data_IF_600810877916
#
_entry.id   IF_600810877916
#
_cell.length_a   1.000
_cell.length_b   1.000
_cell.length_c   1.000
_cell.angle_alpha   90.00
_cell.angle_beta   90.00
_cell.angle_gamma   90.00
#
_symmetry.space_group_name_H-M   'P 1'
#
loop_
_entity.id
_entity.type
_entity.pdbx_description
1 polymer ?
#
# COMPACT_ATOMS: atom_id res chain seq x y z
N UNK A 1 14.81 -46.28 -42.62
CA UNK A 1 14.89 -45.50 -41.16
C UNK A 1 14.04 -44.68 -40.87
N UNK A 2 13.14 -44.30 -40.44
CA UNK A 2 12.49 -42.86 -40.36
C UNK A 2 13.34 -41.98 -39.53
N UNK A 3 13.54 -41.15 -38.90
CA UNK A 3 14.36 -40.35 -37.92
C UNK A 3 12.76 -39.73 -37.12
N UNK A 4 12.52 -40.09 -36.25
CA UNK A 4 11.22 -38.58 -35.48
C UNK A 4 11.98 -38.02 -34.42
N UNK A 5 11.61 -36.73 -34.99
CA UNK A 5 12.49 -35.59 -34.68
C UNK A 5 11.77 -35.08 -33.43
N UNK A 6 11.77 -35.09 -32.28
CA UNK A 6 11.01 -34.89 -31.16
C UNK A 6 10.98 -33.22 -31.20
N UNK A 7 10.30 -32.61 -31.61
CA UNK A 7 9.94 -31.42 -31.17
C UNK A 7 10.00 -31.15 -29.62
N UNK A 8 10.99 -30.72 -28.66
CA UNK A 8 10.76 -30.19 -27.26
C UNK A 8 10.37 -28.90 -27.25
N UNK A 9 9.07 -28.69 -27.37
CA UNK A 9 8.61 -26.97 -27.02
C UNK A 9 8.71 -27.02 -25.32
N UNK A 10 9.75 -26.01 -25.03
CA UNK A 10 10.27 -25.54 -24.25
C UNK A 10 9.18 -24.65 -23.91
N UNK A 11 7.99 -24.64 -23.09
CA UNK A 11 7.39 -23.74 -22.64
C UNK A 11 7.90 -23.09 -21.60
N UNK A 12 8.71 -21.74 -21.68
CA UNK A 12 8.83 -20.64 -21.20
C UNK A 12 7.50 -20.34 -20.28
N UNK A 13 7.79 -20.69 -18.85
CA UNK A 13 6.51 -20.16 -18.07
C UNK A 13 7.33 -18.96 -17.73
N UNK A 14 6.26 -17.68 -18.62
CA UNK A 14 7.33 -16.35 -17.86
C UNK A 14 6.68 -16.22 -16.26
N UNK A 15 7.70 -16.01 -15.70
CA UNK A 15 7.23 -15.77 -14.32
C UNK A 15 7.15 -14.28 -14.36
N UNK A 16 5.80 -14.06 -13.76
CA UNK A 16 5.26 -12.51 -13.80
C UNK A 16 6.25 -11.90 -12.91
N UNK A 17 6.50 -10.77 -13.26
CA UNK A 17 8.02 -9.76 -12.69
C UNK A 17 7.31 -9.49 -11.29
N UNK A 18 7.92 -9.55 -10.39
CA UNK A 18 7.54 -9.89 -9.17
C UNK A 18 7.32 -8.11 -8.24
N UNK A 19 6.06 -8.37 -8.53
CA UNK A 19 5.49 -7.09 -8.21
C UNK A 19 5.90 -6.55 -6.23
N UNK A 20 6.53 -5.35 -6.06
CA UNK A 20 7.55 -5.51 -4.63
C UNK A 20 6.74 -3.93 -3.78
N UNK A 21 5.29 -4.05 -2.68
CA UNK A 21 5.03 -3.43 -1.95
C UNK A 21 5.39 -4.06 -1.04
N UNK A 22 5.37 -3.59 0.56
CA UNK A 22 5.74 -3.57 1.95
C UNK A 22 4.64 -2.43 2.44
N UNK A 23 3.90 -2.68 3.60
CA UNK A 23 3.05 -2.99 4.56
C UNK A 23 3.61 -2.92 5.68
N UNK A 24 3.67 -2.77 6.70
CA UNK A 24 3.52 -2.57 8.48
C UNK A 24 3.44 -1.94 9.42
N UNK A 25 2.59 -2.42 10.33
CA UNK A 25 2.17 -1.66 11.37
C UNK A 25 3.07 -1.70 12.50
N UNK A 26 3.94 -0.66 13.37
CA UNK A 26 4.54 -0.97 14.60
C UNK A 26 3.67 -0.90 15.99
N UNK A 27 3.84 -1.37 16.51
CA UNK A 27 2.96 -0.98 17.96
C UNK A 27 3.84 -1.03 18.77
N UNK A 28 4.10 0.29 19.49
CA UNK A 28 5.21 0.85 19.91
C UNK A 28 5.08 1.18 21.76
N UNK A 29 6.02 1.70 22.61
CA UNK A 29 5.60 2.19 24.01
C UNK A 29 4.57 2.94 24.05
N UNK A 30 3.32 2.60 25.32
CA UNK A 30 2.34 3.82 25.96
C UNK A 30 1.07 3.68 24.18
N UNK A 31 0.68 2.77 24.02
CA UNK A 31 0.49 3.14 22.65
C UNK A 31 0.50 3.60 21.58
N UNK A 32 1.83 4.10 21.34
CA UNK A 32 2.38 4.58 20.25
C UNK A 32 2.21 3.57 19.65
N UNK A 33 1.15 4.00 17.65
CA UNK A 33 1.36 3.21 16.58
C UNK A 33 2.07 3.90 15.31
N UNK A 34 3.33 3.42 14.41
CA UNK A 34 3.68 3.97 13.60
C UNK A 34 3.32 3.06 12.26
N UNK A 35 2.87 3.86 11.01
CA UNK A 35 2.67 2.65 9.84
C UNK A 35 3.48 3.31 8.76
N UNK A 36 4.64 1.79 7.93
CA UNK A 36 5.39 2.50 7.16
C UNK A 36 4.84 1.35 6.16
N UNK A 37 5.46 2.23 4.83
CA UNK A 37 5.07 1.57 3.53
C UNK A 37 6.62 1.63 2.70
N UNK A 38 6.96 0.47 1.45
CA UNK A 38 7.88 0.78 0.78
C UNK A 38 6.55 0.79 -0.91
N UNK A 39 6.60 1.77 -1.93
CA UNK A 39 6.49 1.93 -2.82
C UNK A 39 7.70 0.93 -4.03
N UNK A 40 7.61 -0.19 -4.46
CA UNK A 40 8.16 -0.77 -5.21
C UNK A 40 7.53 -1.35 -6.66
N UNK A 41 8.12 -0.44 -7.41
CA UNK A 41 7.88 -0.54 -9.08
C UNK A 41 8.74 -0.74 -10.10
N UNK A 42 8.16 -1.37 -11.05
CA UNK A 42 9.79 -1.44 -12.25
C UNK A 42 9.72 -0.11 -13.29
N UNK A 43 8.61 0.85 -13.35
CA UNK A 43 8.51 2.12 -13.97
C UNK A 43 8.38 3.07 -13.16
N UNK A 44 8.82 4.42 -13.84
CA UNK A 44 8.23 5.38 -13.11
C UNK A 44 7.01 6.42 -12.34
N UNK A 45 6.64 6.20 -11.57
CA UNK A 45 5.33 5.81 -11.11
C UNK A 45 5.19 7.32 -10.87
N UNK A 46 4.96 8.33 -11.56
CA UNK A 46 4.95 10.13 -11.32
C UNK A 46 4.52 10.37 -9.90
N UNK A 47 4.49 9.76 -8.66
CA UNK A 47 4.06 10.18 -7.77
C UNK A 47 4.62 11.63 -7.17
N UNK A 48 2.88 12.16 -6.84
CA UNK A 48 3.26 13.46 -6.17
C UNK A 48 2.39 13.54 -4.49
N UNK A 49 2.47 14.42 -3.59
CA UNK A 49 1.57 14.56 -2.36
C UNK A 49 1.01 15.90 -2.71
N UNK A 50 0.15 14.77 -2.09
CA UNK A 50 -1.81 15.50 -2.62
C UNK A 50 -2.12 16.56 -1.33
N UNK A 51 -2.51 17.16 -0.71
CA UNK A 51 -3.48 17.72 0.18
C UNK A 51 -5.03 17.78 -0.06
N UNK A 52 -5.63 17.35 0.34
CA UNK A 52 -7.15 17.59 0.24
C UNK A 52 -8.50 17.90 1.26
N UNK A 53 -8.84 19.07 1.35
CA UNK A 53 -9.57 19.60 2.47
C UNK A 53 -10.73 18.46 2.52
N UNK A 54 -11.30 18.47 3.26
CA UNK A 54 -12.63 17.94 3.41
C UNK A 54 -13.63 18.89 2.49
N UNK A 55 -15.04 18.13 2.21
CA UNK A 55 -16.12 18.88 2.01
C UNK A 55 -15.82 19.27 0.54
N UNK A 56 -15.16 18.25 -0.44
CA UNK A 56 -14.88 18.13 -1.54
C UNK A 56 -15.50 17.10 -2.24
N UNK A 57 -16.51 17.38 -3.20
CA UNK A 57 -17.34 16.51 -3.94
C UNK A 57 -16.32 15.44 -4.86
N UNK A 58 -16.44 14.84 -4.66
CA UNK A 58 -15.85 13.18 -5.47
C UNK A 58 -16.72 12.59 -6.39
N UNK A 59 -15.91 11.93 -7.78
CA UNK A 59 -16.68 11.18 -8.23
C UNK A 59 -15.71 9.96 -8.99
N UNK A 60 -15.66 9.05 -8.23
CA UNK A 60 -15.70 7.57 -8.19
C UNK A 60 -14.58 6.96 -9.29
N UNK A 61 -14.93 7.68 -10.33
CA UNK A 61 -14.76 7.61 -11.79
C UNK A 61 -14.69 6.09 -12.42
N UNK A 62 -16.12 5.43 -11.71
CA UNK A 62 -16.40 3.78 -12.07
C UNK A 62 -17.28 3.82 -13.32
N UNK A 63 -17.27 5.14 -14.37
CA UNK A 63 -18.09 5.30 -15.71
C UNK A 63 -19.31 5.58 -15.57
N UNK A 64 -20.81 5.41 -16.19
CA UNK A 64 -21.96 5.84 -16.37
C UNK A 64 -22.31 5.37 -14.91
N UNK A 65 -22.48 4.67 -14.30
CA UNK A 65 -22.92 4.76 -13.26
C UNK A 65 -22.04 4.76 -11.92
N UNK A 66 -20.62 5.79 -11.72
CA UNK A 66 -20.07 6.20 -10.97
C UNK A 66 -20.29 7.10 -9.85
N UNK A 67 -20.06 6.24 -8.48
CA UNK A 67 -20.26 6.84 -7.11
C UNK A 67 -19.77 8.36 -6.86
N UNK A 68 -20.31 8.66 -6.64
CA UNK A 68 -20.08 10.43 -6.22
C UNK A 68 -20.24 10.18 -3.92
N UNK A 69 -19.70 10.65 -3.72
CA UNK A 69 -19.37 11.48 -2.38
C UNK A 69 -19.29 12.76 -2.14
N UNK A 70 -19.34 13.20 -0.82
CA UNK A 70 -18.56 14.48 -0.19
C UNK A 70 -17.45 13.76 1.09
N UNK A 71 -16.10 14.38 0.70
CA UNK A 71 -15.50 13.81 1.58
C UNK A 71 -15.62 14.65 3.21
N UNK A 72 -15.70 13.22 4.19
CA UNK A 72 -16.00 13.78 5.37
C UNK A 72 -14.65 14.51 6.31
N UNK A 73 -13.54 13.76 5.47
CA UNK A 73 -12.37 13.67 5.98
C UNK A 73 -11.24 14.60 4.88
N UNK A 74 -10.41 15.10 5.80
CA UNK A 74 -8.95 16.08 4.69
C UNK A 74 -8.02 14.66 4.72
N UNK A 75 -7.30 14.29 3.73
CA UNK A 75 -5.88 13.85 3.87
C UNK A 75 -4.94 14.15 3.22
N UNK A 76 -3.74 13.71 3.56
CA UNK A 76 -2.71 13.97 2.89
C UNK A 76 -2.46 12.82 1.84
N UNK A 77 -1.70 12.47 0.98
CA UNK A 77 -1.95 11.56 -0.12
C UNK A 77 -0.69 11.25 -0.87
N UNK A 78 0.04 10.33 -1.24
CA UNK A 78 0.94 10.02 -2.22
C UNK A 78 -0.12 9.32 -3.87
N UNK A 79 0.30 9.73 -4.89
CA UNK A 79 -0.03 9.57 -5.82
C UNK A 79 0.45 8.56 -6.71
N UNK A 80 -0.20 7.60 -7.33
CA UNK A 80 0.37 6.85 -8.54
C UNK A 80 -0.32 7.24 -9.88
N UNK A 81 0.53 7.74 -10.87
CA UNK A 81 0.45 8.30 -12.36
C UNK A 81 0.13 9.55 -12.00
N UNK A 82 -0.26 10.23 -10.90
CA UNK A 82 -0.74 11.71 -10.42
C UNK A 82 -2.37 11.31 -10.58
N UNK A 83 -2.49 10.19 -11.00
CA UNK A 83 -4.11 10.40 -11.08
C UNK A 83 -4.93 9.10 -10.26
N UNK A 84 -3.87 8.70 -8.87
CA UNK A 84 -4.68 7.68 -8.28
C UNK A 84 -4.13 7.26 -6.70
N UNK A 85 -4.85 7.44 -5.89
CA UNK A 85 -4.19 7.15 -4.16
C UNK A 85 -4.08 6.11 -4.16
N UNK A 86 -2.26 5.96 -3.29
CA UNK A 86 -1.66 4.71 -3.34
C UNK A 86 -1.17 4.43 -2.13
N UNK A 87 -1.69 5.69 -1.40
CA UNK A 87 -1.13 5.91 -0.11
C UNK A 87 -1.68 6.97 0.84
N UNK A 88 -1.40 7.43 1.87
CA UNK A 88 -2.29 8.16 2.71
C UNK A 88 -2.82 8.33 3.80
N UNK A 89 -3.03 9.39 4.66
CA UNK A 89 -3.38 9.24 5.96
C UNK A 89 -4.38 10.63 5.83
N UNK A 90 -5.60 10.19 6.65
CA UNK A 90 -6.38 11.33 7.03
C UNK A 90 -6.27 12.45 8.05
N UNK A 91 -7.08 13.11 8.31
CA UNK A 91 -6.55 14.31 9.49
C UNK A 91 -7.26 13.37 10.71
N UNK A 92 -7.86 12.79 10.72
CA UNK A 92 -8.44 11.21 12.02
C UNK A 92 -7.49 10.48 12.19
N UNK A 93 -6.26 10.26 11.11
CA UNK A 93 -5.14 9.05 11.80
C UNK A 93 -5.51 8.46 11.19
N UNK A 94 -6.28 7.88 10.01
CA UNK A 94 -6.39 6.41 9.25
C UNK A 94 -5.76 6.76 8.12
N UNK A 95 -4.91 5.22 8.11
CA UNK A 95 -3.99 5.27 7.29
C UNK A 95 -4.60 4.09 5.73
N UNK A 96 -4.30 4.41 4.67
CA UNK A 96 -4.72 3.56 3.83
C UNK A 96 -3.39 3.55 2.71
N UNK A 97 -3.34 1.93 2.21
CA UNK A 97 -2.49 1.82 1.69
C UNK A 97 -2.75 0.98 0.65
N UNK A 98 -2.57 1.11 -0.91
CA UNK A 98 -3.09 0.01 -2.13
C UNK A 98 -1.32 -0.67 -2.34
N UNK A 99 -1.44 -1.74 -2.61
CA UNK A 99 -0.58 -2.94 -2.79
C UNK A 99 -0.96 -3.96 -4.13
N UNK A 100 0.14 -4.41 -5.22
CA UNK A 100 -0.16 -5.10 -6.08
C UNK A 100 -0.58 -6.58 -5.53
N UNK A 101 -1.40 -7.47 -5.56
CA UNK A 101 -2.26 -8.62 -5.52
C UNK A 101 -2.56 -9.21 -7.05
N UNK A 102 -1.67 -10.16 -7.86
CA UNK A 102 -1.74 -10.83 -8.70
C UNK A 102 -3.42 -11.70 -9.10
N UNK A 103 -3.69 -12.47 -7.75
CA UNK A 103 -5.08 -13.03 -7.43
C UNK A 103 -6.22 -12.33 -6.99
N UNK A 104 -6.30 -10.74 -6.94
CA UNK A 104 -7.39 -10.39 -7.07
C UNK A 104 -8.01 -10.68 -8.19
N UNK A 105 -9.27 -10.39 -7.79
CA UNK A 105 -10.20 -10.55 -8.94
C UNK A 105 -11.56 -9.93 -8.87
N UNK A 106 -11.88 -9.39 -9.16
CA UNK A 106 -13.06 -8.10 -9.04
C UNK A 106 -14.30 -8.82 -9.50
N UNK A 107 -15.63 -8.05 -8.80
CA UNK A 107 -16.76 -8.90 -9.32
C UNK A 107 -17.44 -8.21 -10.32
N UNK A 108 -18.20 -9.09 -11.43
CA UNK A 108 -18.44 -8.59 -12.19
C UNK A 108 -19.72 -7.47 -12.01
N UNK A 109 -19.43 -6.38 -13.36
CA UNK A 109 -20.18 -5.28 -13.15
C UNK A 109 -21.69 -5.60 -13.09
N UNK A 110 -22.21 -4.58 -12.03
CA UNK A 110 -23.87 -4.99 -11.48
C UNK A 110 -24.41 -3.45 -12.26
N UNK A 111 -25.38 -3.41 -12.54
CA UNK A 111 -25.70 -2.49 -13.42
C UNK A 111 -26.93 -1.17 -12.32
N UNK A 112 -27.06 -2.05 -11.22
CA UNK A 112 -27.55 -1.34 -10.07
C UNK A 112 -26.98 -0.70 -8.96
N UNK A 113 -25.79 -1.02 -9.02
CA UNK A 113 -24.60 -0.76 -7.51
C UNK A 113 -24.13 0.09 -8.33
N UNK A 114 -23.40 1.30 -7.91
CA UNK A 114 -22.47 2.44 -8.32
C UNK A 114 -21.26 2.06 -8.26
N UNK A 115 -20.48 2.38 -9.33
CA UNK A 115 -18.56 1.86 -9.52
C UNK A 115 -17.98 2.60 -8.73
N UNK A 116 -16.95 2.13 -7.95
CA UNK A 116 -16.03 2.90 -8.36
C UNK A 116 -14.79 2.50 -8.64
N UNK A 117 -14.11 3.39 -9.40
CA UNK A 117 -12.77 2.84 -9.63
C UNK A 117 -11.38 2.10 -8.60
N UNK A 118 -10.87 1.09 -9.07
CA UNK A 118 -9.24 1.18 -8.19
C UNK A 118 -8.58 1.53 -7.63
N UNK A 119 -8.53 3.20 -8.49
CA UNK A 119 -7.63 4.54 -8.62
C UNK A 119 -8.61 5.26 -7.51
N UNK A 120 -9.67 5.34 -7.23
CA UNK A 120 -10.20 5.84 -6.11
C UNK A 120 -10.58 5.04 -4.85
N UNK A 121 -10.00 4.11 -4.72
CA UNK A 121 -10.53 2.71 -3.79
C UNK A 121 -9.62 3.49 -2.63
N UNK A 122 -8.42 3.71 -2.10
CA UNK A 122 -7.80 4.38 -0.73
C UNK A 122 -8.24 5.50 -0.85
N UNK A 123 -8.52 6.43 -1.53
CA UNK A 123 -9.33 8.08 -1.05
C UNK A 123 -10.98 7.72 -0.86
N UNK A 124 -11.16 6.62 -1.41
CA UNK A 124 -12.78 6.60 -0.72
C UNK A 124 -12.81 6.02 0.66
N UNK A 125 -11.59 5.31 0.94
CA UNK A 125 -11.84 4.87 2.68
C UNK A 125 -11.39 5.99 3.47
N UNK A 126 -10.22 6.72 3.12
CA UNK A 126 -9.49 8.07 3.54
C UNK A 126 -10.53 9.18 4.08
N UNK A 127 -11.46 9.17 2.72
CA UNK A 127 -12.87 10.47 2.99
C UNK A 127 -13.52 10.57 3.70
N UNK A 128 -14.04 8.58 3.75
CA UNK A 128 -15.65 8.40 4.30
C UNK A 128 -15.30 8.09 6.14
N UNK A 129 -13.71 7.03 6.28
CA UNK A 129 -13.72 7.06 7.81
C UNK A 129 -13.10 7.33 8.64
N UNK A 130 -12.99 7.65 9.80
CA UNK A 130 -12.31 7.61 10.75
C UNK A 130 -11.38 6.39 11.04
N UNK A 131 -11.76 5.08 11.46
CA UNK A 131 -11.10 4.37 12.07
C UNK A 131 -11.39 2.83 10.94
N UNK A 132 -10.35 2.24 11.45
CA UNK A 132 -10.21 0.62 10.48
C UNK A 132 -12.00 0.09 11.05
N UNK A 133 -12.25 0.24 12.28
CA UNK A 133 -13.44 -0.46 12.58
C UNK A 133 -14.15 -0.01 11.58
N UNK A 134 -14.66 0.78 11.67
CA UNK A 134 -15.91 1.77 10.57
C UNK A 134 -15.54 1.51 9.10
N UNK A 135 -14.72 2.10 9.04
CA UNK A 135 -14.08 1.26 7.13
C UNK A 135 -14.75 -0.22 7.11
N UNK A 136 -14.54 -1.48 8.05
CA UNK A 136 -14.82 -2.36 7.62
C UNK A 136 -16.55 -2.85 7.89
N UNK A 137 -17.30 -1.83 8.88
CA UNK A 137 -18.61 -1.82 8.60
C UNK A 137 -18.75 -1.26 7.74
N UNK A 138 -18.19 -0.19 7.34
CA UNK A 138 -19.14 0.54 6.17
C UNK A 138 -18.69 -0.42 4.73
N UNK A 139 -17.66 -0.83 4.86
CA UNK A 139 -17.32 -1.62 3.24
C UNK A 139 -17.78 -2.94 3.28
N UNK A 140 -18.15 -3.46 4.42
CA UNK A 140 -18.67 -5.01 4.43
C UNK A 140 -19.54 -5.78 3.10
N UNK A 141 -20.91 -4.79 3.71
CA UNK A 141 -21.55 -5.07 2.46
C UNK A 141 -21.74 -4.41 0.87
N UNK A 142 -20.53 -3.98 0.72
CA UNK A 142 -19.95 -3.89 -0.43
C UNK A 142 -21.07 -3.01 -1.01
N UNK A 143 -20.94 -1.63 -0.72
CA UNK A 143 -22.06 -0.48 -0.91
C UNK A 143 -21.28 -0.45 -2.83
N UNK A 144 -20.78 -0.43 -2.99
CA UNK A 144 -20.46 -0.48 -4.36
C UNK A 144 -19.41 -1.62 -5.35
N UNK A 145 -19.69 -1.69 -6.50
CA UNK A 145 -18.84 -2.42 -7.29
C UNK A 145 -17.31 -1.57 -7.61
N UNK A 146 -16.36 -2.26 -6.93
CA UNK A 146 -14.71 -1.96 -7.67
C UNK A 146 -14.77 -2.29 -9.22
N UNK A 147 -14.33 -1.44 -9.80
CA UNK A 147 -13.72 -1.41 -11.13
C UNK A 147 -12.30 -1.15 -11.31
N UNK A 148 -12.23 -2.35 -11.96
CA UNK A 148 -10.51 -2.16 -12.33
C UNK A 148 -10.24 -1.70 -13.63
N UNK A 149 -9.11 -0.83 -14.28
CA UNK A 149 -8.97 -0.55 -15.82
C UNK A 149 -7.38 -0.85 -15.71
N UNK A 150 -6.52 -0.71 -16.76
CA UNK A 150 -5.18 -0.76 -17.26
C UNK A 150 -4.08 0.00 -16.13
N UNK A 151 -3.09 -0.40 -16.00
CA UNK A 151 -1.78 0.19 -15.51
C UNK A 151 -2.01 1.23 -16.67
N UNK A 152 -1.61 2.54 -16.42
CA UNK A 152 -1.36 4.00 -17.55
C UNK A 152 -0.19 3.01 -18.66
N UNK A 153 -0.58 3.36 -19.41
CA UNK A 153 0.68 3.22 -20.78
C UNK A 153 0.79 1.43 -20.73
N UNK A 154 0.26 0.82 -20.16
CA UNK A 154 0.12 -0.73 -20.20
C UNK A 154 -0.80 -1.45 -20.74
N UNK A 155 -1.26 -2.66 -21.44
CA UNK A 155 -1.90 -3.48 -21.37
C UNK A 155 -2.18 -4.71 -20.89
N UNK A 156 -2.20 -4.03 -19.23
CA UNK A 156 -2.20 -5.22 -17.76
C UNK A 156 -3.34 -4.22 -16.83
N UNK A 157 -4.24 -5.12 -16.56
CA UNK A 157 -5.45 -4.66 -16.06
C UNK A 157 -4.36 -4.65 -14.32
N UNK A 158 -4.91 -3.50 -13.57
CA UNK A 158 -4.42 -3.49 -12.16
C UNK A 158 -5.58 -3.94 -11.11
N UNK A 159 -4.73 -5.03 -10.47
CA UNK A 159 -4.76 -5.59 -9.43
C UNK A 159 -4.49 -5.29 -8.20
N UNK A 160 -5.07 -5.21 -7.44
CA UNK A 160 -4.74 -4.28 -5.77
C UNK A 160 -5.10 -5.38 -4.69
N UNK A 161 -4.83 -4.87 -3.89
CA UNK A 161 -5.42 -5.10 -2.12
C UNK A 161 -5.42 -4.31 -1.63
N UNK A 162 -5.98 -3.72 -0.89
CA UNK A 162 -5.99 -2.42 0.12
C UNK A 162 -6.01 -2.83 1.90
N UNK A 163 -4.96 -2.09 2.27
CA UNK A 163 -4.74 -2.49 3.70
C UNK A 163 -5.29 -0.46 4.25
N UNK A 164 -5.75 -1.36 5.86
CA UNK A 164 -5.78 0.19 6.59
C UNK A 164 -5.49 -0.10 7.92
N UNK A 165 -4.96 0.76 8.51
CA UNK A 165 -4.46 1.02 10.23
C UNK A 165 -4.83 2.37 10.52
N UNK A 166 -5.05 2.30 11.84
CA UNK A 166 -5.33 3.75 12.69
C UNK A 166 -4.63 3.64 13.90
N UNK A 167 -5.01 4.85 14.67
CA UNK A 167 -3.91 5.07 15.78
C UNK A 167 -4.54 4.27 16.95
N UNK A 168 -5.62 3.32 17.33
CA UNK A 168 -5.48 2.66 17.90
C UNK A 168 -4.45 1.13 17.99
N UNK A 169 -4.04 1.43 16.45
CA UNK A 169 -3.07 0.47 15.69
C UNK A 169 -4.00 -1.26 15.60
N UNK A 170 -5.18 -0.85 15.02
CA UNK A 170 -6.46 -1.60 14.66
C UNK A 170 -5.61 -1.97 13.19
N UNK A 171 -5.71 -2.98 12.57
CA UNK A 171 -5.77 -3.06 11.11
C UNK A 171 -6.16 -4.10 10.27
N UNK A 172 -6.97 -3.42 9.20
CA UNK A 172 -7.70 -4.64 8.17
C UNK A 172 -7.04 -4.78 6.75
N UNK A 173 -7.46 -5.64 6.05
CA UNK A 173 -6.92 -6.18 4.93
C UNK A 173 -7.49 -6.81 3.72
N UNK A 174 -8.04 -5.72 2.81
CA UNK A 174 -9.43 -6.19 2.18
C UNK A 174 -8.80 -7.12 0.64
N UNK A 175 -9.34 -8.03 0.13
CA UNK A 175 -9.17 -8.56 -0.66
C UNK A 175 -10.09 -9.28 -1.86
N UNK A 176 -10.01 -8.99 -3.27
CA UNK A 176 -11.40 -9.33 -3.74
C UNK A 176 -10.72 -11.05 -4.65
N UNK A 177 -11.43 -12.00 -4.13
CA UNK A 177 -10.61 -13.07 -4.28
C UNK A 177 -11.66 -14.17 -4.59
N UNK A 178 -12.10 -14.27 -6.23
CA UNK A 178 -13.41 -15.29 -6.88
C UNK A 178 -14.25 -14.22 -6.46
N UNK A 179 -14.12 -13.38 -7.19
CA UNK A 179 -15.46 -11.83 -7.68
C UNK A 179 -15.69 -11.65 -6.13
N UNK A 180 -15.29 -11.87 -4.94
CA UNK A 180 -15.65 -11.81 -3.31
C UNK A 180 -15.33 -11.06 -2.67
N UNK A 181 -15.47 -9.97 -1.91
CA UNK A 181 -14.84 -9.33 -0.83
C UNK A 181 -14.59 -10.05 0.33
N UNK A 182 -13.28 -10.39 0.76
CA UNK A 182 -12.74 -10.65 2.04
C UNK A 182 -12.09 -9.90 2.61
N UNK A 183 -12.61 -9.79 3.86
CA UNK A 183 -12.10 -9.02 4.93
C UNK A 183 -10.86 -9.62 6.00
N UNK A 184 -10.00 -9.23 5.92
CA UNK A 184 -9.28 -9.78 7.11
C UNK A 184 -8.74 -8.67 7.96
N UNK A 185 -9.39 -9.11 9.33
CA UNK A 185 -9.25 -7.45 10.46
C UNK A 185 -8.91 -8.47 11.64
N UNK A 186 -7.74 -7.36 12.22
CA UNK A 186 -6.99 -7.90 13.69
C UNK A 186 -6.35 -7.25 13.48
N UNK A 187 -5.71 -6.97 15.13
CA UNK A 187 -4.64 -5.91 15.05
C UNK A 187 -3.51 -5.84 14.94
N UNK A 188 -3.27 -7.97 15.32
CA UNK A 188 -2.02 -8.40 14.89
C UNK A 188 -2.08 -8.88 13.29
N UNK A 189 -2.45 -8.19 12.58
CA UNK A 189 -2.31 -8.04 11.31
C UNK A 189 -1.74 -6.66 10.78
N UNK A 190 0.08 -6.67 10.83
CA UNK A 190 0.75 -6.23 11.27
C UNK A 190 1.25 -5.66 9.58
N UNK A 191 1.48 -6.80 9.03
CA UNK A 191 2.47 -6.64 7.63
C UNK A 191 1.17 -7.42 6.54
N UNK A 192 1.54 -6.88 5.29
CA UNK A 192 0.80 -7.11 4.32
C UNK A 192 2.00 -6.83 3.13
N UNK A 193 1.65 -7.76 2.17
CA UNK A 193 3.27 -7.48 1.21
C UNK A 193 2.28 -7.53 -0.16
N UNK A 194 2.52 -8.64 -1.48
CA UNK A 194 2.30 -9.27 -2.64
C UNK A 194 1.63 -10.26 -2.34
N UNK A 195 1.64 -11.14 -3.56
CA UNK A 195 1.28 -12.58 -3.69
C UNK A 195 2.14 -13.65 -2.52
N UNK A 196 1.38 -14.44 -1.96
CA UNK A 196 -0.11 -14.63 -2.34
C UNK A 196 -1.06 -14.46 -1.82
N UNK A 197 -2.30 -14.47 -1.68
CA UNK A 197 -3.37 -13.83 -0.73
C UNK A 197 -3.06 -13.69 0.51
N UNK A 198 -3.94 -13.25 1.92
CA UNK A 198 -2.85 -12.83 3.21
C UNK A 198 -3.17 -14.55 3.80
N UNK A 199 -3.73 -15.15 3.93
CA UNK A 199 -4.24 -15.99 4.16
C UNK A 199 -3.29 -17.31 4.23
N UNK A 200 -3.02 -17.24 2.90
CA UNK A 200 -1.63 -18.21 2.38
C UNK A 200 -0.34 -17.47 2.59
N UNK A 201 -0.07 -16.06 2.78
CA UNK A 201 0.68 -15.34 3.29
C UNK A 201 1.39 -15.86 4.54
N UNK A 202 -0.07 -15.90 5.50
CA UNK A 202 0.05 -16.00 7.16
C UNK A 202 0.58 -17.68 6.93
N UNK A 203 0.20 -18.20 6.57
CA UNK A 203 0.65 -20.04 6.26
C UNK A 203 1.80 -20.24 6.04
N UNK A 204 2.54 -19.53 5.08
CA UNK A 204 3.96 -19.54 4.94
C UNK A 204 4.31 -18.31 5.84
N UNK A 205 4.52 -17.79 6.61
CA UNK A 205 5.00 -17.43 7.75
C UNK A 205 5.10 -17.74 8.98
N UNK A 206 4.25 -18.54 9.41
CA UNK A 206 4.59 -19.92 10.26
C UNK A 206 5.24 -20.98 10.23
N UNK A 207 5.99 -21.40 8.81
CA UNK A 207 7.57 -21.91 8.75
C UNK A 207 8.29 -21.27 9.40
N UNK A 208 8.57 -20.05 9.01
CA UNK A 208 9.48 -18.58 9.66
C UNK A 208 9.79 -18.42 10.75
N UNK A 209 8.76 -18.40 10.98
CA UNK A 209 8.38 -18.32 12.97
C UNK A 209 8.84 -19.44 13.65
N UNK A 210 8.81 -20.74 13.18
CA UNK A 210 8.96 -22.45 13.58
C UNK A 210 10.70 -22.11 13.91
N UNK A 211 11.17 -21.72 12.41
CA UNK A 211 12.89 -21.22 12.20
C UNK A 211 13.23 -20.28 13.40
N UNK A 212 12.72 -19.21 13.76
CA UNK A 212 12.89 -17.84 14.84
C UNK A 212 14.14 -17.22 13.64
N UNK A 213 13.93 -15.86 13.35
CA UNK A 213 14.11 -15.29 12.65
C UNK A 213 16.32 -14.60 13.25
N UNK A 214 16.53 -15.16 14.59
CA UNK A 214 18.24 -14.75 14.42
C UNK A 214 18.89 -15.92 14.55
N UNK A 215 17.90 -17.32 14.09
CA UNK A 215 18.62 -18.44 13.47
C UNK A 215 18.57 -18.22 11.39
N UNK A 216 17.56 -17.71 11.34
CA UNK A 216 17.93 -17.87 9.87
C UNK A 216 16.52 -17.02 9.42
N UNK A 217 16.33 -15.67 8.20
CA UNK A 217 15.39 -14.78 7.53
C UNK A 217 15.34 -15.29 6.13
N UNK A 218 14.60 -15.54 5.31
CA UNK A 218 15.13 -15.12 3.69
C UNK A 218 15.34 -14.20 3.19
N UNK A 219 15.90 -13.87 2.35
CA UNK A 219 16.97 -13.23 1.91
C UNK A 219 16.34 -12.08 0.47
N UNK A 220 15.33 -13.05 -0.35
CA UNK A 220 14.91 -12.83 -1.27
C UNK A 220 13.92 -11.08 -1.38
N UNK A 221 13.92 -10.86 -3.02
CA UNK A 221 12.83 -9.81 -2.90
C UNK A 221 11.27 -10.29 -3.24
N UNK A 222 11.00 -11.55 -2.96
CA UNK A 222 9.62 -12.23 -3.19
C UNK A 222 8.73 -11.65 -2.09
N UNK A 223 7.98 -11.25 -2.09
CA UNK A 223 6.39 -10.85 -1.12
C UNK A 223 6.94 -11.78 -0.01
N UNK A 224 6.59 -12.83 -0.26
CA UNK A 224 6.50 -13.59 1.23
C UNK A 224 7.86 -14.12 1.90
N UNK A 225 9.39 -13.68 0.62
CA UNK A 225 10.38 -13.46 2.08
C UNK A 225 10.47 -12.24 2.79
N UNK A 226 10.28 -10.54 1.97
CA UNK A 226 9.86 -9.48 2.63
C UNK A 226 9.03 -9.60 3.86
N UNK A 227 7.59 -10.09 3.54
CA UNK A 227 7.07 -10.64 4.43
C UNK A 227 7.28 -10.80 6.24
N UNK A 228 8.06 -12.41 5.83
CA UNK A 228 8.59 -12.56 6.78
C UNK A 228 9.86 -11.70 7.47
N UNK A 229 10.61 -11.48 6.84
CA UNK A 229 11.38 -10.04 7.21
C UNK A 229 10.63 -9.02 8.14
N UNK A 230 9.77 -8.49 7.72
CA UNK A 230 8.87 -7.05 8.10
C UNK A 230 8.09 -7.92 9.60
N UNK A 231 7.71 -9.22 9.44
CA UNK A 231 7.26 -9.70 10.62
C UNK A 231 8.26 -9.91 11.75
N UNK A 232 9.65 -10.41 11.22
CA UNK A 232 10.13 -10.44 12.35
C UNK A 232 10.74 -9.21 13.64
N UNK A 233 11.41 -8.36 12.63
CA UNK A 233 11.80 -7.04 12.65
C UNK A 233 10.78 -6.24 13.27
N UNK A 234 9.40 -6.08 12.74
CA UNK A 234 8.75 -5.24 13.90
C UNK A 234 8.26 -5.44 15.12
N UNK A 235 8.45 -6.46 15.73
CA UNK A 235 8.13 -7.38 16.44
C UNK A 235 9.71 -6.97 17.30
N UNK A 236 10.83 -7.23 16.58
CA UNK A 236 12.04 -7.70 17.28
C UNK A 236 12.99 -6.55 17.89
N UNK A 237 12.19 -5.12 16.67
CA UNK A 237 12.98 -3.98 17.48
C UNK A 237 12.01 -3.43 19.00
N UNK A 238 12.96 -2.70 19.45
CA UNK A 238 12.31 -1.94 20.54
C UNK A 238 11.40 -1.48 20.66
N UNK A 239 10.60 -1.18 22.27
CA UNK A 239 9.35 -0.11 22.08
C UNK A 239 9.85 0.85 22.73
N UNK A 240 10.39 1.83 22.11
CA UNK A 240 11.26 2.96 22.30
C UNK A 240 9.80 4.09 23.23
N UNK A 241 10.20 4.24 24.04
CA UNK A 241 9.62 5.90 24.48
C UNK A 241 10.09 7.20 23.94
N UNK A 242 11.21 7.00 23.56
CA UNK A 242 11.54 8.27 22.65
C UNK A 242 10.89 8.40 21.27
N UNK A 243 10.21 9.02 20.50
CA UNK A 243 9.72 9.01 19.47
C UNK A 243 9.72 8.74 18.10
N UNK A 244 11.17 9.74 17.89
CA UNK A 244 11.89 9.87 17.66
C UNK A 244 12.94 8.37 16.90
N UNK A 245 13.30 8.05 18.12
CA UNK A 245 13.85 6.42 18.43
C UNK A 245 13.01 5.28 17.00
N UNK A 246 11.77 5.50 17.91
CA UNK A 246 10.72 4.44 17.31
C UNK A 246 10.54 4.87 15.40
N UNK A 247 10.52 6.21 15.18
CA UNK A 247 10.40 6.50 13.96
C UNK A 247 11.48 6.36 13.04
N UNK A 248 12.88 6.41 13.33
CA UNK A 248 14.08 5.66 12.62
C UNK A 248 13.80 3.92 12.94
N UNK A 249 13.90 3.72 13.80
CA UNK A 249 13.28 2.16 14.21
C UNK A 249 12.88 1.39 12.96
N UNK A 250 11.80 2.49 12.60
CA UNK A 250 10.54 1.76 11.73
C UNK A 250 10.75 1.80 10.17
N UNK A 251 11.88 3.06 9.96
CA UNK A 251 12.29 3.54 9.33
C UNK A 251 13.63 2.34 8.36
N UNK A 252 14.00 1.51 10.04
CA UNK A 252 15.36 0.85 8.96
C UNK A 252 14.23 -0.56 9.01
N UNK A 253 13.92 -0.82 9.65
CA UNK A 253 12.75 -1.93 9.17
C UNK A 253 12.03 -1.81 7.85
N UNK A 254 11.91 -0.96 7.25
CA UNK A 254 10.97 -0.68 5.94
C UNK A 254 12.09 -0.57 5.14
N UNK A 255 13.30 -0.08 5.05
CA UNK A 255 14.62 -0.19 4.58
C UNK A 255 14.91 -1.23 4.28
N UNK A 256 14.80 -2.30 5.27
CA UNK A 256 15.00 -3.40 5.32
C UNK A 256 14.76 -4.43 4.41
N UNK A 257 13.02 -4.46 4.08
CA UNK A 257 12.54 -5.14 3.38
C UNK A 257 12.23 -4.46 1.68
N UNK A 258 13.07 -3.04 1.96
CA UNK A 258 12.80 -2.46 0.34
C UNK A 258 13.59 -3.24 -0.60
N UNK A 259 13.74 -3.20 -1.96
CA UNK A 259 14.09 -3.51 -3.15
C UNK A 259 15.13 -2.50 -3.44
N UNK A 260 16.31 -3.22 -3.77
CA UNK A 260 17.59 -2.31 -4.44
C UNK A 260 17.20 -1.57 -5.86
N UNK A 261 17.19 0.07 -5.77
CA UNK A 261 16.89 0.68 -6.55
C UNK A 261 17.31 0.36 -7.97
N UNK A 262 16.56 0.21 -9.17
CA UNK A 262 17.58 -0.67 -10.10
C UNK A 262 17.58 -1.80 -10.89
N UNK A 263 17.55 -2.56 -9.43
CA UNK A 263 17.96 -4.22 -9.64
C UNK A 263 17.61 -4.46 -10.74
N UNK A 264 18.50 -5.22 -11.35
CA UNK A 264 18.11 -6.01 -12.91
C UNK A 264 19.13 -7.68 -13.03
N UNK A 265 18.50 -8.68 -13.01
CA UNK A 265 19.25 -9.69 -13.40
C UNK A 265 19.03 -10.25 -15.02
N UNK A 266 19.55 -11.12 -15.24
CA UNK A 266 20.14 -11.13 -17.44
C UNK A 266 18.50 -12.30 -17.45
N UNK A 267 17.69 -12.96 -16.34
CA UNK A 267 16.84 -14.02 -16.41
C UNK A 267 15.66 -12.77 -16.04
N UNK A 268 15.75 -11.51 -15.13
CA UNK A 268 14.41 -10.60 -14.89
C UNK A 268 15.22 -8.83 -14.81
N UNK A 269 14.93 -8.57 -16.32
CA UNK A 269 15.18 -7.37 -16.47
C UNK A 269 14.09 -6.62 -15.61
N UNK A 270 14.17 -5.18 -15.12
CA UNK A 270 13.53 -4.60 -14.73
C UNK A 270 12.66 -4.84 -13.39
N UNK A 271 13.38 -5.70 -12.43
CA UNK A 271 12.69 -6.23 -11.42
C UNK A 271 12.14 -4.86 -10.56
N UNK A 272 10.78 -5.26 -10.19
CA UNK A 272 10.20 -3.65 -9.36
C UNK A 272 11.14 -3.69 -8.36
N UNK A 273 11.41 -2.08 -8.29
CA UNK A 273 12.77 -1.69 -7.29
C UNK A 273 11.87 -0.48 -6.57
N UNK A 274 12.11 0.06 -5.18
CA UNK A 274 11.63 0.72 -4.25
C UNK A 274 11.50 2.05 -4.74
N UNK A 275 10.98 2.52 -5.08
CA UNK A 275 10.72 4.26 -5.63
C UNK A 275 10.82 5.32 -4.64
N UNK A 276 10.07 4.67 -3.17
CA UNK A 276 9.86 5.84 -1.92
C UNK A 276 9.54 4.86 -0.72
N UNK A 277 9.51 5.79 0.05
CA UNK A 277 8.79 5.18 1.57
C UNK A 277 8.16 5.58 2.39
N UNK A 278 7.40 5.93 2.97
CA UNK A 278 6.27 6.59 3.79
C UNK A 278 6.11 5.89 5.79
N UNK A 279 5.82 6.42 6.02
CA UNK A 279 6.12 6.10 7.82
C UNK A 279 5.41 7.12 8.49
N UNK A 280 3.94 6.57 8.92
CA UNK A 280 3.03 7.76 9.71
C UNK A 280 3.17 7.35 10.87
N UNK A 281 3.97 8.88 11.52
CA UNK A 281 3.57 8.75 13.20
C UNK A 281 2.18 9.14 13.65
N UNK A 282 1.24 7.89 14.22
CA UNK A 282 0.11 8.64 14.62
C UNK A 282 -0.50 9.27 15.79
N UNK A 283 0.74 9.30 17.01
CA UNK A 283 0.88 10.10 17.95
C UNK A 283 1.02 11.55 17.82
N UNK A 284 1.98 11.61 16.76
CA UNK A 284 2.25 13.07 16.36
C UNK A 284 1.27 13.93 15.18
N UNK A 285 1.15 12.72 14.30
CA UNK A 285 0.15 13.07 13.08
C UNK A 285 1.39 14.06 11.86
N UNK A 286 2.47 12.78 12.03
CA UNK A 286 3.77 13.16 10.73
C UNK A 286 3.09 12.03 9.65
N UNK A 287 3.59 13.15 8.35
CA UNK A 287 3.06 11.99 7.69
C UNK A 287 4.83 12.19 6.64
N UNK A 288 5.80 11.07 7.19
CA UNK A 288 7.11 11.68 6.19
C UNK A 288 7.52 10.68 4.38
N UNK A 289 7.63 11.18 4.04
CA UNK A 289 8.13 10.67 2.84
C UNK A 289 9.53 10.85 2.45
N UNK A 290 10.50 9.65 1.87
CA UNK A 290 11.48 9.37 1.35
C UNK A 290 11.60 8.91 0.28
N UNK A 291 11.77 9.45 -0.77
CA UNK A 291 12.31 9.24 -2.32
C UNK A 291 13.55 8.20 -2.37
N UNK A 292 13.89 7.09 -3.07
CA UNK A 292 14.36 6.30 -3.33
C UNK A 292 15.94 7.24 -4.27
N UNK A 293 15.53 7.99 -4.81
CA UNK A 293 16.50 9.03 -5.18
C UNK A 293 17.00 10.21 -4.71
N UNK A 294 16.97 10.69 -3.72
CA UNK A 294 17.30 11.46 -2.86
C UNK A 294 17.42 11.13 -1.72
N UNK A 295 18.72 11.43 -0.54
CA UNK A 295 19.10 11.20 0.62
C UNK A 295 17.68 11.97 1.77
N UNK A 296 17.36 12.75 1.29
CA UNK A 296 16.41 13.63 1.92
C UNK A 296 15.40 12.80 2.68
N UNK A 297 14.92 12.49 4.01
CA UNK A 297 13.33 12.52 4.25
C UNK A 297 12.80 13.77 4.51
N UNK A 298 11.72 14.03 4.36
CA UNK A 298 10.36 15.32 4.66
C UNK A 298 9.33 14.34 5.21
N UNK A 299 9.09 15.83 5.79
CA UNK A 299 7.37 15.28 6.48
C UNK A 299 6.19 16.22 6.54
N UNK A 300 4.82 16.04 6.45
CA UNK A 300 3.62 16.92 6.55
C UNK A 300 3.38 16.93 8.01
N UNK A 301 3.49 17.69 8.67
CA UNK A 301 3.13 17.52 10.34
C UNK A 301 1.53 18.36 10.02
N UNK A 302 0.36 17.15 10.20
CA UNK A 302 -1.02 17.20 9.57
C UNK A 302 -1.98 18.20 10.68
N UNK A 303 -1.36 18.83 11.88
CA UNK A 303 -2.11 19.63 12.81
C UNK A 303 -1.66 21.27 12.23
N UNK A 304 -0.78 21.55 11.40
CA UNK A 304 -0.38 22.62 10.50
C UNK A 304 -1.15 22.51 9.01
N UNK A 305 -1.70 21.76 8.49
CA UNK A 305 -2.86 21.80 7.73
C UNK A 305 -3.78 21.88 7.91
N UNK A 306 -4.63 23.12 7.47
CA UNK A 306 -5.43 23.37 7.19
C UNK A 306 -6.74 22.83 6.14
N UNK A 307 -7.53 21.70 6.87
CA UNK A 307 -8.64 20.88 6.12
C UNK A 307 -10.00 21.29 6.33
N UNK A 308 -10.06 22.50 6.19
CA UNK A 308 -11.59 22.55 6.65
C UNK A 308 -12.17 23.61 5.29
N UNK A 309 -13.43 22.83 5.28
CA UNK A 309 -13.87 22.76 4.13
C UNK A 309 -14.05 24.37 3.61
N UNK A 310 -14.08 25.40 4.17
CA UNK A 310 -13.93 26.59 3.91
C UNK A 310 -13.23 27.99 3.17
N UNK A 311 -11.68 27.50 4.16
CA UNK A 311 -10.29 27.82 3.76
C UNK A 311 -9.54 27.11 3.73
N UNK A 312 -9.75 25.86 3.40
CA UNK A 312 -9.05 24.63 2.97
C UNK A 312 -8.51 24.80 1.80
N UNK A 313 -7.07 24.38 1.50
CA UNK A 313 -6.92 24.46 -0.29
C UNK A 313 -6.46 23.20 -1.28
N UNK A 314 -7.35 22.43 -2.28
CA UNK A 314 -6.17 21.77 -2.85
C UNK A 314 -4.66 21.67 -2.93
N UNK A 315 -3.60 21.56 -2.63
CA UNK A 315 -2.16 21.68 -2.66
C UNK A 315 -1.26 20.46 -2.99
N UNK A 316 -0.35 20.84 -4.31
CA UNK A 316 -0.03 19.64 -4.78
C UNK A 316 1.73 19.51 -4.63
N UNK A 317 2.75 18.99 -3.89
CA UNK A 317 4.21 19.10 -3.94
C UNK A 317 4.73 18.22 -5.00
N UNK A 318 4.80 19.15 -5.89
CA UNK A 318 5.66 18.29 -7.50
C UNK A 318 6.85 17.56 -6.51
N UNK A 319 7.02 16.65 -6.43
CA UNK A 319 8.43 15.88 -6.07
C UNK A 319 9.33 15.57 -7.58
N UNK A 320 8.78 15.50 -8.59
CA UNK A 320 9.58 15.40 -9.90
C UNK A 320 10.19 16.47 -9.54
N UNK A 321 10.13 17.74 -9.88
CA UNK A 321 10.33 19.28 -9.94
C UNK A 321 11.05 19.51 -8.67
N UNK A 322 10.18 19.49 -6.93
CA UNK A 322 10.99 20.21 -5.96
C UNK A 322 11.92 19.31 -5.27
N UNK A 323 12.01 18.29 -5.48
CA UNK A 323 12.64 17.25 -4.61
C UNK A 323 14.66 16.98 -5.04
N UNK A 324 14.50 17.47 -6.84
CA UNK A 324 15.82 17.17 -7.02
C UNK A 324 16.93 18.13 -6.29
N UNK A 325 16.16 19.15 -5.96
CA UNK A 325 17.24 20.21 -5.48
C UNK A 325 17.20 21.17 -3.83
N UNK A 326 16.71 20.13 -2.77
CA UNK A 326 16.96 20.17 -1.54
C UNK A 326 18.19 19.40 -1.24
#
# INVERSE_FOLDING_TARGET
KKGVAALAAAFMLAVPAAEACTRLVYHGHDGAVITARSMDWKDEIMTNLWIFPRGMARDGSGGPNSLTWTSKYGSVIASGYDISTVDGVNEMGLVANVLWLVESEYPAHDPNKPALSIAAWAQYALDNFATVAEAVEGLRDEPFVLVSDNVPGQERLTTLHLSLSDSSGDSAIFEYIDGKLVIHHSRDYQVMTNSPTFDQQLALNTYWEGIGGTVMLPGTNRAADRYARAAFYTNAIPKFEDQNMAVASVFSVIRNVSVPFGISTPDQPNISSTRWRTVVDHKRQLYFFESALTPNTFWVDLKKVDFSPETGKVRKLDLGRDQIHT
#
